data_IF_909764770066
#
_entry.id   IF_909764770066
#
_cell.length_a   1.000
_cell.length_b   1.000
_cell.length_c   1.000
_cell.angle_alpha   90.00
_cell.angle_beta   90.00
_cell.angle_gamma   90.00
#
_symmetry.space_group_name_H-M   'P 1'
#
loop_
_entity.id
_entity.type
_entity.pdbx_description
1 polymer ?
#
# COMPACT_ATOMS: atom_id res chain seq x y z
N UNK A 1 10.62 -9.68 10.73
CA UNK A 1 9.42 -9.88 9.68
C UNK A 1 9.66 -9.26 8.30
N UNK A 2 9.27 -10.05 7.64
CA UNK A 2 9.39 -9.27 6.09
C UNK A 2 8.77 -8.46 5.42
N UNK A 3 9.34 -7.73 4.08
CA UNK A 3 8.90 -6.66 3.49
C UNK A 3 8.15 -7.34 1.37
N UNK A 4 7.95 -8.38 2.11
CA UNK A 4 7.49 -9.31 1.15
C UNK A 4 6.19 -9.09 0.84
N UNK A 5 5.65 -9.15 1.11
CA UNK A 5 3.95 -8.56 1.18
C UNK A 5 3.60 -7.21 0.76
N UNK A 6 4.42 -5.90 0.79
CA UNK A 6 4.63 -4.91 0.36
C UNK A 6 5.01 -4.66 -0.97
N UNK A 7 6.41 -5.80 -1.27
CA UNK A 7 6.91 -5.33 -2.42
C UNK A 7 5.48 -6.19 -3.71
N UNK A 8 5.03 -7.48 -3.14
CA UNK A 8 3.95 -8.15 -3.90
C UNK A 8 3.10 -7.39 -4.04
N UNK A 9 2.46 -6.32 -3.25
CA UNK A 9 1.47 -5.31 -3.41
C UNK A 9 2.06 -4.48 -4.69
N UNK A 10 2.87 -3.71 -4.64
CA UNK A 10 3.16 -2.85 -5.51
C UNK A 10 3.43 -3.21 -7.06
N UNK A 11 4.17 -4.23 -6.90
CA UNK A 11 4.18 -5.00 -7.99
C UNK A 11 2.96 -5.49 -9.13
N UNK A 12 1.91 -5.89 -8.61
CA UNK A 12 0.71 -5.89 -8.58
C UNK A 12 0.16 -4.96 -9.24
N UNK A 13 0.29 -3.49 -8.91
CA UNK A 13 -0.56 -2.37 -8.95
C UNK A 13 0.41 -1.28 -10.33
N UNK A 14 1.52 -2.50 -10.47
CA UNK A 14 2.64 -2.02 -11.49
C UNK A 14 3.42 -1.18 -10.92
N UNK A 15 3.26 -1.03 -9.54
CA UNK A 15 4.43 0.25 -9.17
C UNK A 15 5.89 -0.15 -8.64
N UNK A 16 6.94 0.48 -9.14
CA UNK A 16 8.51 0.75 -8.61
C UNK A 16 8.57 0.86 -7.07
N UNK A 17 9.21 0.99 -6.27
CA UNK A 17 9.16 1.33 -5.17
C UNK A 17 11.11 1.03 -4.19
N UNK A 18 11.24 2.23 -4.17
CA UNK A 18 12.74 2.60 -3.29
C UNK A 18 12.38 2.89 -1.66
N UNK A 19 13.20 2.15 -0.88
CA UNK A 19 13.44 1.60 0.25
C UNK A 19 14.13 3.03 0.84
N UNK A 20 14.10 4.00 1.78
CA UNK A 20 14.29 4.81 2.42
C UNK A 20 14.97 4.93 4.14
N UNK A 21 14.43 3.81 4.66
CA UNK A 21 14.61 3.76 5.96
C UNK A 21 13.83 2.22 6.46
N UNK A 22 14.55 1.51 7.50
CA UNK A 22 14.42 0.04 8.34
C UNK A 22 14.45 0.18 9.80
N UNK A 23 13.85 -0.37 10.08
CA UNK A 23 13.93 0.01 11.72
C UNK A 23 13.39 -1.76 11.70
N UNK A 24 13.10 -2.81 12.91
CA UNK A 24 12.51 -3.75 13.44
C UNK A 24 11.09 -3.81 13.36
N UNK A 25 10.44 -2.94 13.63
CA UNK A 25 8.82 -2.75 13.39
C UNK A 25 8.67 -2.21 11.88
N UNK A 26 9.39 -1.60 11.01
CA UNK A 26 8.99 -0.44 10.09
C UNK A 26 9.90 -0.49 8.70
N UNK A 27 9.30 -0.15 7.71
CA UNK A 27 10.06 0.36 6.64
C UNK A 27 9.48 1.78 5.83
N UNK A 28 10.25 2.68 5.61
CA UNK A 28 9.57 3.66 4.79
C UNK A 28 10.38 4.09 3.72
N UNK A 29 9.50 4.31 2.58
CA UNK A 29 10.34 4.59 1.40
C UNK A 29 9.68 5.38 0.36
N UNK A 30 9.13 5.01 -0.91
CA UNK A 30 8.64 6.41 -2.07
C UNK A 30 8.28 4.73 -2.67
N UNK A 31 6.72 4.92 -2.96
CA UNK A 31 6.72 3.99 -4.23
C UNK A 31 6.86 5.14 -5.78
N UNK A 32 6.86 4.32 -6.94
CA UNK A 32 6.53 5.50 -8.18
C UNK A 32 5.61 4.78 -8.68
N UNK A 33 4.63 5.87 -8.93
CA UNK A 33 3.05 5.21 -10.13
C UNK A 33 3.66 5.69 -11.12
N UNK A 34 2.79 5.54 -12.01
CA UNK A 34 2.20 6.34 -13.26
C UNK A 34 1.58 7.99 -13.09
N UNK A 35 1.40 8.36 -11.60
CA UNK A 35 0.79 9.03 -11.62
C UNK A 35 2.07 10.05 -10.56
N UNK A 36 2.65 9.41 -10.39
CA UNK A 36 4.15 10.18 -9.15
C UNK A 36 4.56 9.43 -8.60
N UNK A 37 5.37 9.83 -7.77
CA UNK A 37 6.01 9.58 -6.61
C UNK A 37 5.00 9.42 -5.19
N UNK A 38 4.94 8.82 -4.34
CA UNK A 38 4.08 8.64 -3.47
C UNK A 38 4.98 7.83 -2.07
N UNK A 39 5.15 8.74 -0.92
CA UNK A 39 6.04 8.26 0.58
C UNK A 39 4.84 7.39 1.11
N UNK A 40 5.20 6.08 1.19
CA UNK A 40 5.16 5.28 2.20
C UNK A 40 5.55 4.44 3.75
N UNK A 41 4.78 4.35 4.50
CA UNK A 41 5.66 3.54 5.70
C UNK A 41 4.88 2.12 5.60
N UNK A 42 5.70 1.42 6.05
CA UNK A 42 5.23 -0.19 5.96
C UNK A 42 4.97 -0.62 7.51
N UNK A 43 4.43 -0.59 8.08
CA UNK A 43 4.28 -1.56 9.56
C UNK A 43 4.47 -2.79 9.46
N UNK A 44 5.79 -3.85 9.84
CA UNK A 44 5.69 -4.91 9.06
C UNK A 44 5.07 -6.10 10.25
N UNK A 45 4.93 -6.37 11.46
CA UNK A 45 4.06 -6.92 12.45
C UNK A 45 2.49 -7.31 11.54
N UNK A 46 1.84 -5.78 11.52
CA UNK A 46 0.49 -5.65 11.00
C UNK A 46 0.15 -5.72 9.95
N UNK A 47 1.43 -5.53 9.02
CA UNK A 47 1.29 -5.68 7.31
C UNK A 47 0.34 -4.61 6.90
N UNK A 48 0.76 -3.37 7.33
CA UNK A 48 -0.31 -2.09 7.23
C UNK A 48 0.52 -0.98 6.77
N UNK A 49 -0.04 -0.57 5.19
CA UNK A 49 0.80 0.54 4.64
C UNK A 49 0.55 1.39 4.67
N UNK A 50 0.56 2.53 4.85
CA UNK A 50 0.86 3.95 5.13
C UNK A 50 0.51 4.63 3.77
N UNK A 51 0.00 5.30 3.24
CA UNK A 51 0.11 6.34 2.18
C UNK A 51 -0.44 7.35 2.62
N UNK A 52 -0.06 9.09 1.92
CA UNK A 52 -0.54 9.99 2.98
C UNK A 52 -2.39 10.00 2.68
N UNK A 53 -2.66 9.58 2.17
CA UNK A 53 -4.18 9.65 1.92
C UNK A 53 -4.95 8.15 2.05
N UNK A 54 -3.84 7.14 2.67
CA UNK A 54 -4.66 5.79 2.95
C UNK A 54 -4.37 5.27 3.38
N UNK A 55 -4.60 4.05 4.05
CA UNK A 55 -4.24 2.73 4.78
C UNK A 55 -4.69 1.73 4.64
N UNK A 56 -3.74 0.68 4.17
CA UNK A 56 -4.00 -0.08 3.43
C UNK A 56 -3.19 -1.27 4.15
N UNK A 57 -4.13 -2.28 4.21
CA UNK A 57 -4.06 -3.65 5.11
C UNK A 57 -3.58 -4.65 3.99
N UNK A 58 -2.40 -5.81 3.98
CA UNK A 58 -2.43 -6.88 3.01
C UNK A 58 -2.11 -8.33 3.78
N UNK A 59 -2.20 -9.38 3.23
CA UNK A 59 -2.39 -10.27 3.94
C UNK A 59 -0.25 -10.42 3.18
N UNK A 60 -0.03 -12.10 3.86
CA UNK A 60 1.21 -12.70 3.53
C UNK A 60 1.34 -12.16 1.96
N UNK A 61 0.77 -12.53 1.08
CA UNK A 61 1.00 -12.72 -0.36
C UNK A 61 0.75 -11.17 -1.07
N UNK A 62 0.43 -10.10 -0.31
CA UNK A 62 0.21 -8.56 -0.85
C UNK A 62 -0.99 -8.39 -1.46
N UNK A 63 -2.68 -9.13 -1.12
CA UNK A 63 -3.50 -8.80 -1.24
C UNK A 63 -3.71 -7.68 -0.41
N UNK A 64 -4.67 -7.06 -0.65
CA UNK A 64 -5.49 -5.88 0.11
C UNK A 64 -6.41 -7.01 0.90
N UNK A 65 -6.84 -6.50 2.18
CA UNK A 65 -7.31 -7.20 2.94
C UNK A 65 -8.30 -6.29 4.17
N UNK A 66 -9.59 -6.46 4.27
CA UNK A 66 -10.43 -6.01 5.61
C UNK A 66 -9.76 -6.33 6.62
N UNK A 67 -10.67 -5.42 7.69
CA UNK A 67 -9.41 -5.74 9.08
C UNK A 67 -10.25 -6.97 9.87
N UNK A 68 -11.01 -7.54 8.96
CA UNK A 68 -10.87 -9.39 9.38
C UNK A 68 -10.57 -10.31 8.70
N UNK A 69 -9.36 -9.79 7.87
CA UNK A 69 -8.54 -10.19 6.85
C UNK A 69 -8.83 -10.95 5.51
N UNK A 70 -9.95 -10.43 5.23
CA UNK A 70 -11.03 -11.13 3.97
C UNK A 70 -10.23 -10.33 3.01
N UNK A 71 -9.62 -10.73 1.57
CA UNK A 71 -9.62 -10.30 0.24
C UNK A 71 -10.58 -9.27 -0.02
N UNK A 72 -10.43 -8.11 -0.16
CA UNK A 72 -10.65 -7.37 -0.48
C UNK A 72 -10.25 -6.72 -1.98
N UNK A 73 -11.00 -6.69 -3.27
CA UNK A 73 -10.70 -5.96 -4.66
C UNK A 73 -10.88 -4.67 -4.81
N UNK A 74 -10.57 -3.91 -4.17
CA UNK A 74 -10.29 -2.54 -3.73
C UNK A 74 -9.31 -2.16 -5.41
N UNK A 75 -9.97 -1.66 -6.32
CA UNK A 75 -9.61 -0.88 -7.20
C UNK A 75 -9.39 0.50 -7.14
N UNK A 76 -8.67 1.39 -6.07
CA UNK A 76 -8.33 2.25 -5.97
C UNK A 76 -6.74 2.76 -6.77
N UNK A 77 -7.21 3.52 -7.94
CA UNK A 77 -6.76 4.97 -8.28
C UNK A 77 -6.41 6.13 -7.02
N UNK A 78 -5.44 6.30 -6.98
CA UNK A 78 -5.70 7.50 -5.99
C UNK A 78 -6.37 9.01 -6.56
N UNK A 79 -6.86 9.08 -8.20
CA UNK A 79 -7.79 10.15 -8.37
C UNK A 79 -9.90 9.95 -8.09
N UNK A 80 -9.98 8.75 -8.41
CA UNK A 80 -11.06 8.61 -8.49
C UNK A 80 -12.11 8.48 -7.17
N UNK A 81 -11.90 9.22 -6.47
CA UNK A 81 -12.81 9.50 -5.49
C UNK A 81 -13.63 10.64 -5.63
N UNK A 82 -12.68 11.90 -6.57
CA UNK A 82 -13.91 13.20 -6.41
C UNK A 82 -14.93 13.38 -7.51
N UNK A 83 -15.25 12.32 -8.29
CA UNK A 83 -16.25 12.06 -9.17
C UNK A 83 -17.59 11.49 -9.02
N UNK A 84 -17.84 11.36 -7.47
CA UNK A 84 -19.22 10.45 -6.96
C UNK A 84 -19.68 11.17 -6.02
N UNK A 85 -19.70 12.36 -5.34
CA UNK A 85 -21.02 13.59 -5.16
C UNK A 85 -21.32 14.74 -5.03
N UNK A 86 -21.82 14.37 -6.37
CA UNK A 86 -22.72 15.34 -6.68
C UNK A 86 -23.76 15.16 -7.49
N UNK A 87 -25.41 14.51 -6.87
CA UNK A 87 -26.40 13.77 -7.85
C UNK A 87 -27.43 14.01 -7.17
#
# INVERSE_FOLDING_TARGET
MSTKPLVLWAARKKWTLRFSGRTPSEVTGIFTSAEGAIAFRYEQASRRIHLPDATILVNEYGWEVDEKGRTVFRSVSPRKQKEQTNG
#
